data_IF_058968756098
#
_entry.id   IF_058968756098
#
_cell.length_a   1.000
_cell.length_b   1.000
_cell.length_c   1.000
_cell.angle_alpha   90.00
_cell.angle_beta   90.00
_cell.angle_gamma   90.00
#
_symmetry.space_group_name_H-M   'P 1'
#
loop_
_entity.id
_entity.type
_entity.pdbx_description
1 polymer ?
#
# COMPACT_ATOMS: atom_id res chain seq x y z
N UNK A 1 31.07 -16.90 20.10
CA UNK A 1 30.06 -16.91 18.79
C UNK A 1 29.73 -15.29 18.77
N UNK A 2 29.98 -14.35 18.50
CA UNK A 2 29.20 -13.16 17.88
C UNK A 2 28.34 -13.56 16.62
N UNK A 3 27.63 -13.26 16.32
CA UNK A 3 26.88 -13.20 15.05
C UNK A 3 26.97 -11.61 14.69
N UNK A 4 27.26 -11.29 14.07
CA UNK A 4 27.14 -9.93 13.00
C UNK A 4 26.53 -9.94 12.51
N UNK A 5 24.86 -9.82 13.16
CA UNK A 5 23.87 -8.74 11.72
C UNK A 5 24.46 -7.86 11.45
N UNK A 6 24.36 -7.94 9.97
CA UNK A 6 24.84 -6.78 9.13
C UNK A 6 23.80 -5.72 9.45
N UNK A 7 24.70 -4.40 9.65
CA UNK A 7 23.86 -3.57 10.30
C UNK A 7 22.86 -3.00 8.83
N UNK A 8 23.20 -3.18 7.58
CA UNK A 8 22.35 -3.04 6.54
C UNK A 8 21.50 -3.37 6.20
N UNK A 9 21.08 -4.49 6.57
CA UNK A 9 19.93 -5.51 6.21
C UNK A 9 18.74 -5.04 6.38
N UNK A 10 18.85 -4.12 8.01
CA UNK A 10 17.86 -3.47 9.12
C UNK A 10 17.51 -2.44 8.37
N UNK A 11 18.27 -1.58 7.80
CA UNK A 11 18.10 -0.47 7.56
C UNK A 11 17.28 0.23 6.50
N UNK A 12 17.03 -0.65 5.11
CA UNK A 12 16.72 -0.84 3.85
C UNK A 12 15.26 -1.44 4.02
N UNK A 13 14.49 -1.96 5.21
CA UNK A 13 13.57 -2.34 5.21
C UNK A 13 12.28 -1.75 5.64
N UNK A 14 12.61 -0.08 6.67
CA UNK A 14 11.79 0.44 7.60
C UNK A 14 11.21 1.45 6.31
N UNK A 15 11.29 1.80 5.53
CA UNK A 15 11.00 2.87 4.51
C UNK A 15 10.11 2.26 3.23
N UNK A 16 10.22 0.80 3.08
CA UNK A 16 9.90 0.40 2.06
C UNK A 16 8.27 0.10 2.03
N UNK A 17 7.61 0.47 0.65
CA UNK A 17 5.97 0.58 0.89
C UNK A 17 5.68 -1.49 0.87
N UNK A 18 6.24 -2.52 0.83
CA UNK A 18 6.10 -3.62 0.55
C UNK A 18 5.87 -4.10 2.31
N UNK A 19 5.19 -4.82 2.51
CA UNK A 19 4.21 -5.77 3.82
C UNK A 19 5.63 -6.90 4.29
N UNK A 20 6.00 -6.31 5.72
CA UNK A 20 6.73 -6.79 5.95
C UNK A 20 6.71 -7.84 6.82
N UNK A 21 7.71 -8.78 7.93
CA UNK A 21 6.66 -9.76 8.80
C UNK A 21 6.71 -9.20 10.37
N UNK A 22 7.56 -8.03 10.71
CA UNK A 22 6.72 -6.45 11.58
C UNK A 22 5.97 -6.20 11.65
N UNK A 23 4.81 -6.16 10.59
CA UNK A 23 3.93 -5.62 10.03
C UNK A 23 2.62 -6.59 10.63
N UNK A 24 2.95 -7.70 10.57
CA UNK A 24 2.05 -9.13 11.19
C UNK A 24 1.62 -8.56 12.72
N UNK A 25 1.88 -7.81 13.41
CA UNK A 25 1.22 -7.32 14.54
C UNK A 25 1.01 -5.21 14.70
N UNK A 26 0.33 -5.12 13.37
CA UNK A 26 -0.61 -3.83 12.95
C UNK A 26 -1.74 -4.05 13.51
N UNK A 27 -2.41 -5.35 13.46
CA UNK A 27 -3.37 -5.15 13.79
C UNK A 27 -4.56 -4.83 14.87
N UNK A 28 -3.49 -4.73 15.90
CA UNK A 28 -4.39 -3.43 16.97
C UNK A 28 -4.29 -2.24 16.77
N UNK A 29 -3.56 -1.87 15.78
CA UNK A 29 -3.20 -0.17 15.71
C UNK A 29 -4.27 0.14 14.58
N UNK A 30 -5.03 -0.64 13.51
CA UNK A 30 -5.81 -0.60 12.63
C UNK A 30 -7.20 0.13 13.55
N UNK A 31 -7.59 1.22 13.04
CA UNK A 31 -9.12 1.68 12.90
C UNK A 31 -9.92 0.47 13.02
N UNK A 32 -11.63 0.40 13.90
CA UNK A 32 -12.06 -0.71 13.45
C UNK A 32 -13.41 0.20 12.97
N UNK A 33 -14.02 1.36 13.06
CA UNK A 33 -14.96 1.81 13.01
C UNK A 33 -14.69 3.29 11.98
N UNK A 34 -15.60 3.52 10.86
CA UNK A 34 -15.20 5.16 10.09
C UNK A 34 -14.99 5.98 10.74
N UNK A 35 -15.62 6.39 12.07
CA UNK A 35 -15.33 7.34 12.84
C UNK A 35 -13.51 7.57 13.43
N UNK A 36 -13.18 6.42 13.57
CA UNK A 36 -12.12 6.23 13.91
C UNK A 36 -10.99 6.47 12.46
N UNK A 37 -11.57 6.47 11.12
CA UNK A 37 -10.28 6.18 10.63
C UNK A 37 -10.00 7.57 10.00
N UNK A 38 -8.70 7.72 10.18
CA UNK A 38 -8.42 8.96 9.75
C UNK A 38 -7.95 9.62 8.47
N UNK A 39 -8.68 10.93 8.07
CA UNK A 39 -8.36 11.23 6.61
C UNK A 39 -8.87 10.17 6.19
N UNK A 40 -8.88 10.40 4.24
CA UNK A 40 -9.63 10.05 2.90
C UNK A 40 -10.90 10.63 3.46
N UNK A 41 -11.48 11.98 3.61
CA UNK A 41 -12.68 12.30 4.14
C UNK A 41 -13.58 12.14 3.18
N UNK A 42 -13.43 12.46 1.67
CA UNK A 42 -13.94 12.31 0.33
C UNK A 42 -14.41 10.95 0.37
N UNK A 43 -13.64 9.72 0.53
CA UNK A 43 -14.13 8.47 0.29
C UNK A 43 -14.81 7.76 1.34
N UNK A 44 -14.26 8.40 2.55
CA UNK A 44 -15.34 8.14 3.71
C UNK A 44 -16.63 8.88 3.90
N UNK A 45 -17.15 9.58 3.46
CA UNK A 45 -18.46 10.75 2.62
C UNK A 45 -19.30 9.42 1.98
N UNK A 46 -18.41 9.07 0.79
CA UNK A 46 -19.53 8.51 -0.14
C UNK A 46 -19.72 7.14 0.15
N UNK A 47 -18.91 6.40 1.03
CA UNK A 47 -18.90 5.41 1.76
C UNK A 47 -19.94 4.98 2.55
N UNK A 48 -19.74 6.18 3.90
CA UNK A 48 -21.04 6.43 4.88
C UNK A 48 -22.35 6.59 4.17
N UNK A 49 -22.67 7.11 3.12
CA UNK A 49 -23.64 6.79 2.40
C UNK A 49 -24.13 5.62 2.03
N UNK A 50 -23.46 4.96 1.41
CA UNK A 50 -23.20 3.79 0.62
C UNK A 50 -23.73 2.73 1.91
N UNK A 51 -23.03 2.54 2.98
CA UNK A 51 -23.42 1.75 4.17
C UNK A 51 -24.70 2.04 4.36
N UNK A 52 -24.78 2.86 4.56
CA UNK A 52 -26.26 3.71 5.78
C UNK A 52 -27.53 3.24 4.51
N UNK A 53 -27.17 3.37 3.55
CA UNK A 53 -28.21 3.22 2.96
C UNK A 53 -28.94 1.43 2.16
N UNK A 54 -27.47 0.64 2.39
CA UNK A 54 -27.42 -0.80 2.15
C UNK A 54 -28.20 -1.36 3.75
N UNK A 55 -27.75 -0.97 5.06
CA UNK A 55 -28.45 -1.17 5.57
C UNK A 55 -29.65 -0.82 6.21
N UNK A 56 -30.30 0.86 5.75
CA UNK A 56 -31.49 0.63 5.67
C UNK A 56 -32.67 0.23 4.70
N UNK A 57 -31.56 -1.15 3.30
CA UNK A 57 -32.67 -1.87 2.77
C UNK A 57 -32.69 -3.22 3.30
N UNK A 58 -31.39 -3.62 3.86
CA UNK A 58 -31.36 -4.51 4.64
C UNK A 58 -30.69 -5.53 3.71
N UNK A 59 -29.56 -5.17 2.66
CA UNK A 59 -29.23 -5.31 1.49
C UNK A 59 -27.28 -5.31 1.61
N UNK A 60 -26.77 -6.51 0.81
CA UNK A 60 -25.44 -6.46 1.11
C UNK A 60 -24.66 -4.94 0.31
N UNK A 61 -23.74 -4.59 0.80
CA UNK A 61 -23.67 -3.28 -0.33
C UNK A 61 -22.83 -3.69 -1.35
N UNK A 62 -22.80 -2.97 -2.26
CA UNK A 62 -22.21 -2.95 -3.49
C UNK A 62 -21.08 -3.35 -3.42
N UNK A 63 -20.75 -3.91 -4.68
CA UNK A 63 -19.24 -4.23 -4.80
C UNK A 63 -18.12 -2.92 -4.92
N UNK A 64 -17.59 -3.27 -3.82
CA UNK A 64 -16.46 -2.31 -4.25
C UNK A 64 -14.74 -2.02 -3.99
N UNK A 65 -14.47 -1.21 -5.05
CA UNK A 65 -12.74 -1.24 -5.48
C UNK A 65 -12.42 -0.50 -4.64
N UNK A 66 -11.08 -0.97 -3.99
CA UNK A 66 -10.03 -0.04 -3.24
C UNK A 66 -8.54 0.34 -4.41
N UNK A 67 -8.10 1.56 -4.52
CA UNK A 67 -7.18 1.13 -5.24
C UNK A 67 -6.20 2.79 -4.97
N UNK A 68 -5.42 2.24 -5.09
CA UNK A 68 -3.64 3.29 -4.88
C UNK A 68 -2.90 3.06 -4.66
N UNK A 69 -1.76 3.96 -4.66
CA UNK A 69 -0.23 3.91 -3.98
C UNK A 69 -0.20 2.33 -2.63
N UNK A 70 0.58 1.61 -2.37
CA UNK A 70 0.50 0.65 -1.48
C UNK A 70 0.61 1.47 0.07
N UNK A 71 0.53 0.88 1.03
CA UNK A 71 0.36 1.10 2.39
C UNK A 71 -0.43 2.05 3.03
N UNK A 72 -1.48 2.73 2.20
CA UNK A 72 -2.51 3.64 2.32
C UNK A 72 -3.75 3.05 3.29
N UNK A 73 -3.99 1.86 4.01
CA UNK A 73 -5.08 0.99 4.36
C UNK A 73 -6.29 0.66 3.85
N UNK A 74 -5.83 -0.18 2.33
CA UNK A 74 -7.01 -0.61 1.36
C UNK A 74 -7.60 -1.72 2.32
N UNK A 75 -6.62 -2.33 2.95
CA UNK A 75 -7.11 -3.74 3.68
C UNK A 75 -7.50 -3.30 5.44
N UNK A 76 -7.20 -2.00 5.60
CA UNK A 76 -8.11 -2.12 7.20
C UNK A 76 -9.29 -0.87 6.44
N UNK A 77 -8.91 -0.32 5.05
CA UNK A 77 -10.81 -0.14 4.94
C UNK A 77 -11.66 -0.94 4.79
N UNK A 78 -11.66 -2.21 4.08
CA UNK A 78 -12.08 -3.65 3.99
C UNK A 78 -12.73 -3.64 4.80
N UNK A 79 -11.72 -4.08 6.27
CA UNK A 79 -12.11 -4.34 7.91
C UNK A 79 -13.28 -3.21 8.52
N UNK A 80 -13.04 -2.44 8.22
CA UNK A 80 -14.17 -1.22 8.99
C UNK A 80 -15.53 -1.28 7.79
N UNK A 81 -15.43 -1.49 7.03
CA UNK A 81 -16.78 -1.51 5.81
C UNK A 81 -17.45 -2.90 7.01
N UNK A 82 -16.42 -4.18 7.02
CA UNK A 82 -16.97 -5.49 7.17
C UNK A 82 -17.78 -5.19 9.01
N UNK A 83 -16.72 -4.33 9.55
CA UNK A 83 -17.78 -3.80 10.63
C UNK A 83 -18.72 -3.22 11.18
N UNK A 84 -18.48 -1.76 9.85
CA UNK A 84 -19.80 -1.16 9.80
C UNK A 84 -21.20 -2.28 9.76
N UNK A 85 -21.30 -2.85 8.75
CA UNK A 85 -22.50 -4.00 8.14
C UNK A 85 -22.18 -4.77 8.92
N UNK A 86 -21.73 -5.10 10.07
CA UNK A 86 -22.00 -6.16 10.88
C UNK A 86 -21.75 -7.18 10.30
N UNK A 87 -21.09 -7.60 9.40
CA UNK A 87 -20.88 -8.83 8.46
C UNK A 87 -19.14 -9.46 8.66
N UNK A 88 -19.15 -11.08 8.42
CA UNK A 88 -17.78 -11.82 7.99
C UNK A 88 -16.87 -11.00 7.20
N UNK A 89 -15.92 -11.15 7.19
CA UNK A 89 -14.63 -10.83 6.14
C UNK A 89 -14.10 -11.86 6.05
N UNK A 90 -13.81 -12.68 4.87
CA UNK A 90 -13.15 -13.53 4.16
C UNK A 90 -11.64 -12.90 3.21
N UNK A 91 -10.45 -13.20 3.58
CA UNK A 91 -9.48 -12.27 2.95
C UNK A 91 -8.70 -13.58 2.34
N UNK A 92 -8.59 -13.25 1.35
CA UNK A 92 -7.44 -13.57 0.31
C UNK A 92 -6.35 -12.80 -0.69
N UNK A 93 -6.09 -13.13 -1.54
CA UNK A 93 -5.44 -12.15 -2.62
C UNK A 93 -5.32 -13.34 -4.02
N UNK A 94 -5.36 -11.84 -5.03
CA UNK A 94 -5.32 -12.51 -6.17
C UNK A 94 -4.37 -13.51 -6.50
N UNK A 95 -2.95 -13.47 -6.95
CA UNK A 95 -1.93 -14.62 -5.95
C UNK A 95 -2.09 -15.87 -5.56
N UNK A 96 -3.05 -15.99 -4.61
CA UNK A 96 -3.59 -17.12 -4.20
C UNK A 96 -4.90 -18.09 -4.28
N UNK A 97 -5.20 -17.67 -5.88
CA UNK A 97 -6.49 -17.63 -6.52
C UNK A 97 -5.71 -18.43 -7.58
N UNK A 98 -5.29 -19.39 -7.79
CA UNK A 98 -4.58 -20.09 -8.69
C UNK A 98 -5.70 -20.77 -10.22
N UNK A 99 -6.59 -21.27 -9.66
CA UNK A 99 -7.71 -21.73 -10.53
C UNK A 99 -9.00 -21.39 -10.27
N UNK A 100 -10.03 -21.58 -11.20
CA UNK A 100 -11.70 -21.15 -10.80
C UNK A 100 -12.23 -22.28 -10.07
N UNK A 101 -11.47 -23.38 -9.36
CA UNK A 101 -12.16 -23.91 -8.35
C UNK A 101 -12.20 -23.46 -6.67
N UNK A 102 -10.76 -22.99 -6.84
CA UNK A 102 -10.42 -22.07 -5.78
C UNK A 102 -11.23 -20.80 -5.36
N UNK A 103 -11.36 -20.16 -6.48
CA UNK A 103 -12.68 -19.08 -6.60
C UNK A 103 -14.17 -19.70 -5.89
N UNK A 104 -14.27 -20.89 -6.74
CA UNK A 104 -15.52 -21.71 -6.45
C UNK A 104 -15.91 -21.83 -4.90
N UNK A 105 -14.60 -22.41 -4.69
CA UNK A 105 -14.45 -23.08 -3.14
C UNK A 105 -14.60 -21.61 -2.26
N UNK A 106 -13.99 -20.56 -2.12
CA UNK A 106 -14.26 -19.51 -1.69
C UNK A 106 -15.64 -18.94 -1.25
N UNK A 107 -16.34 -18.81 -2.63
CA UNK A 107 -17.80 -18.55 -2.84
C UNK A 107 -18.45 -18.89 -2.15
N UNK A 108 -18.61 -20.37 -2.74
CA UNK A 108 -19.97 -21.19 -1.83
C UNK A 108 -19.58 -21.30 -0.20
N UNK A 109 -18.66 -21.03 0.37
CA UNK A 109 -18.38 -21.17 1.66
C UNK A 109 -18.87 -19.28 2.38
N UNK A 110 -19.20 -18.64 1.52
CA UNK A 110 -19.94 -17.20 1.96
C UNK A 110 -21.06 -17.72 3.25
N UNK A 111 -21.32 -16.70 3.76
CA UNK A 111 -22.83 -16.51 4.57
C UNK A 111 -23.56 -15.18 3.83
N UNK A 112 -24.74 -15.03 4.00
CA UNK A 112 -25.37 -13.66 3.60
C UNK A 112 -24.70 -12.84 3.75
N UNK A 113 -24.74 -11.77 3.14
CA UNK A 113 -24.01 -10.54 3.01
C UNK A 113 -22.71 -10.81 3.36
N UNK A 114 -22.32 -11.81 3.61
CA UNK A 114 -20.59 -11.94 3.73
C UNK A 114 -19.42 -11.21 3.12
N UNK A 115 -18.60 -10.80 3.24
CA UNK A 115 -17.34 -9.75 2.22
C UNK A 115 -16.48 -10.99 1.95
N UNK A 116 -15.89 -10.75 0.56
CA UNK A 116 -14.72 -11.44 0.43
C UNK A 116 -14.11 -10.26 -0.40
N UNK A 117 -12.95 -10.14 0.45
CA UNK A 117 -11.51 -9.19 0.22
C UNK A 117 -10.63 -9.46 -0.44
N UNK A 118 -10.34 -9.08 -1.68
CA UNK A 118 -9.52 -10.24 -2.65
C UNK A 118 -8.47 -8.54 -2.83
N UNK A 119 -7.01 -9.01 -2.09
CA UNK A 119 -6.01 -8.15 -2.31
C UNK A 119 -5.32 -8.60 -3.41
N UNK A 120 -4.60 -6.94 -4.09
CA UNK A 120 -3.72 -7.77 -5.75
C UNK A 120 -4.57 -8.17 -6.27
N UNK A 121 -5.96 -7.48 -6.84
CA UNK A 121 -7.04 -8.07 -7.78
C UNK A 121 -7.00 -8.22 -9.06
N UNK A 122 -5.88 -7.08 -9.69
CA UNK A 122 -5.04 -7.13 -10.90
C UNK A 122 -4.45 -8.33 -11.23
N UNK A 123 -4.36 -8.96 -10.10
CA UNK A 123 -3.10 -10.75 -10.53
C UNK A 123 -3.94 -11.69 -10.70
N UNK A 124 -5.39 -11.26 -10.91
CA UNK A 124 -6.13 -12.64 -10.79
C UNK A 124 -5.82 -13.38 -12.16
N UNK A 125 -5.86 -14.33 -12.61
CA UNK A 125 -6.04 -14.91 -14.41
C UNK A 125 -7.17 -14.56 -14.52
N UNK A 126 -7.34 -14.92 -16.31
CA UNK A 126 -8.35 -14.81 -16.76
C UNK A 126 -9.34 -15.61 -16.23
N UNK A 127 -9.26 -16.80 -16.34
CA UNK A 127 -9.96 -17.77 -16.18
C UNK A 127 -10.85 -17.41 -14.55
N UNK A 128 -10.11 -17.16 -14.14
CA UNK A 128 -10.50 -16.75 -12.63
C UNK A 128 -11.56 -15.45 -12.25
N UNK A 129 -11.35 -14.77 -13.39
CA UNK A 129 -12.21 -13.28 -13.51
C UNK A 129 -13.54 -13.93 -14.29
N UNK A 130 -13.11 -14.49 -15.00
CA UNK A 130 -14.81 -15.16 -16.15
C UNK A 130 -15.63 -15.94 -14.88
N UNK A 131 -15.08 -16.47 -14.19
CA UNK A 131 -16.12 -17.24 -13.05
C UNK A 131 -16.69 -15.79 -12.25
N UNK A 132 -15.86 -14.91 -11.83
CA UNK A 132 -16.18 -13.84 -11.09
C UNK A 132 -16.90 -13.06 -11.21
N UNK A 133 -17.06 -12.77 -12.77
CA UNK A 133 -18.24 -12.03 -13.75
C UNK A 133 -19.89 -12.81 -13.05
N UNK A 134 -20.29 -13.51 -13.46
CA UNK A 134 -21.28 -14.31 -13.04
C UNK A 134 -21.90 -14.15 -11.29
N UNK A 135 -20.57 -14.48 -10.73
CA UNK A 135 -20.79 -14.52 -9.42
C UNK A 135 -21.06 -13.13 -8.75
N UNK A 136 -20.48 -11.99 -9.18
CA UNK A 136 -21.00 -10.87 -8.75
C UNK A 136 -22.43 -10.11 -9.65
N UNK A 137 -22.66 -10.49 -10.89
CA UNK A 137 -23.89 -9.77 -11.54
C UNK A 137 -25.18 -10.90 -10.72
N UNK A 138 -24.71 -12.03 -10.64
CA UNK A 138 -26.46 -13.17 -10.74
C UNK A 138 -26.28 -13.79 -8.96
N UNK A 139 -24.90 -13.52 -8.33
CA UNK A 139 -24.91 -14.32 -7.60
C UNK A 139 -25.03 -15.89 -7.54
N UNK A 140 -24.58 -16.14 -8.80
CA UNK A 140 -24.28 -17.40 -9.47
C UNK A 140 -22.98 -18.26 -9.59
N UNK A 141 -22.54 -19.24 -9.85
CA UNK A 141 -21.45 -19.66 -10.61
C UNK A 141 -21.66 -20.89 -11.53
N UNK A 142 -21.26 -21.44 -12.64
CA UNK A 142 -21.11 -22.20 -13.29
C UNK A 142 -19.97 -23.31 -13.34
N UNK A 143 -20.51 -24.02 -12.80
CA UNK A 143 -19.59 -24.99 -12.86
C UNK A 143 -19.22 -26.18 -14.01
N UNK A 144 -18.15 -26.69 -14.65
CA UNK A 144 -18.62 -27.40 -15.95
C UNK A 144 -17.50 -28.55 -15.69
N UNK A 145 -18.72 -30.07 -14.83
CA UNK A 145 -18.31 -31.27 -15.16
C UNK A 145 -18.09 -32.00 -16.01
N UNK A 146 -16.71 -32.96 -16.11
CA UNK A 146 -16.68 -33.33 -17.45
C UNK A 146 -15.83 -32.84 -18.19
N UNK A 147 -15.20 -33.50 -19.01
CA UNK A 147 -14.54 -33.70 -20.01
C UNK A 147 -14.76 -33.89 -21.78
N UNK A 148 -14.54 -32.21 -22.84
CA UNK A 148 -14.90 -32.76 -23.99
C UNK A 148 -16.54 -32.88 -24.16
N UNK A 149 -17.11 -33.38 -25.27
CA UNK A 149 -18.42 -32.66 -26.08
C UNK A 149 -19.48 -33.35 -24.82
N UNK A 150 -19.31 -34.34 -23.95
CA UNK A 150 -20.14 -34.72 -22.77
C UNK A 150 -20.25 -33.63 -21.43
N UNK A 151 -19.66 -32.81 -21.06
CA UNK A 151 -19.49 -31.71 -20.47
C UNK A 151 -20.72 -30.74 -19.92
N UNK A 152 -21.20 -31.14 -18.25
CA UNK A 152 -22.70 -30.80 -18.58
C UNK A 152 -22.07 -29.14 -17.28
N UNK A 153 -22.53 -28.34 -17.51
CA UNK A 153 -22.67 -26.98 -16.80
C UNK A 153 -23.63 -27.31 -15.89
N UNK A 154 -23.41 -27.15 -14.39
CA UNK A 154 -24.42 -26.75 -13.01
C UNK A 154 -23.80 -25.49 -12.74
N UNK A 155 -24.79 -24.75 -12.42
CA UNK A 155 -25.43 -23.44 -12.17
C UNK A 155 -25.43 -24.01 -10.70
N UNK A 156 -24.70 -23.16 -9.88
CA UNK A 156 -24.72 -23.36 -8.41
C UNK A 156 -25.11 -21.51 -7.89
N UNK A 157 -25.90 -21.19 -7.20
CA UNK A 157 -26.34 -20.08 -6.69
C UNK A 157 -25.61 -20.17 -5.61
N UNK A 158 -24.98 -19.08 -5.18
CA UNK A 158 -24.28 -18.52 -4.17
C UNK A 158 -25.32 -17.28 -3.17
N UNK A 159 -24.88 -17.11 -1.72
CA UNK A 159 -25.22 -16.30 -0.85
C UNK A 159 -24.97 -14.65 -1.12
N UNK A 160 -25.78 -14.29 -1.36
CA UNK A 160 -25.69 -12.27 -1.88
C UNK A 160 -24.40 -11.97 -1.23
N UNK A 161 -23.63 -11.19 -1.29
CA UNK A 161 -22.41 -11.00 -1.23
C UNK A 161 -21.51 -9.77 -1.41
N UNK A 162 -20.62 -9.16 -0.89
CA UNK A 162 -20.04 -7.72 -1.00
C UNK A 162 -18.69 -8.80 -1.69
N UNK A 163 -17.83 -8.47 -2.95
CA UNK A 163 -16.41 -8.29 -3.17
C UNK A 163 -16.06 -7.03 -2.66
N UNK A 164 -14.95 -7.01 -1.92
CA UNK A 164 -14.07 -5.94 -2.08
C UNK A 164 -12.77 -6.22 -2.60
N UNK A 165 -12.28 -5.63 -3.68
CA UNK A 165 -11.26 -5.85 -4.78
C UNK A 165 -10.40 -4.45 -4.11
N UNK A 166 -9.26 -4.96 -4.01
CA UNK A 166 -7.80 -4.38 -3.64
C UNK A 166 -6.84 -3.91 -4.68
N UNK A 167 -6.68 -2.88 -4.86
CA UNK A 167 -5.19 -2.89 -6.28
C UNK A 167 -4.17 -2.00 -6.09
N UNK A 168 -2.81 -1.71 -6.25
CA UNK A 168 -2.00 -0.68 -6.62
C UNK A 168 -2.35 -0.37 -8.12
N UNK A 169 -2.68 -1.05 -9.04
CA UNK A 169 -2.56 -1.06 -10.35
C UNK A 169 -3.89 -1.01 -11.12
N UNK A 170 -4.49 0.09 -10.90
CA UNK A 170 -6.05 0.01 -11.45
C UNK A 170 -5.98 -0.28 -12.35
N UNK A 171 -5.25 0.69 -13.16
CA UNK A 171 -4.80 0.43 -14.46
C UNK A 171 -4.97 -0.98 -15.47
N UNK A 172 -4.43 -1.94 -14.60
CA UNK A 172 -3.96 -3.20 -15.14
C UNK A 172 -5.42 -4.03 -15.28
N UNK A 173 -6.47 -3.87 -14.17
CA UNK A 173 -8.18 -4.35 -14.39
C UNK A 173 -8.71 -4.78 -15.72
N UNK A 174 -9.09 -5.64 -15.95
CA UNK A 174 -9.88 -5.67 -16.94
C UNK A 174 -11.01 -4.84 -17.01
N UNK A 175 -11.59 -4.14 -18.19
CA UNK A 175 -12.74 -3.22 -18.58
C UNK A 175 -13.76 -4.06 -17.77
N UNK A 176 -14.22 -5.18 -18.04
CA UNK A 176 -15.40 -5.95 -18.01
C UNK A 176 -15.53 -6.03 -16.04
N UNK A 177 -14.19 -6.65 -15.40
CA UNK A 177 -13.94 -6.19 -13.74
C UNK A 177 -14.06 -5.64 -13.41
N UNK A 178 -14.03 -4.28 -13.85
CA UNK A 178 -14.08 -2.91 -13.16
C UNK A 178 -15.58 -2.19 -13.40
N UNK A 179 -16.23 -2.16 -14.17
CA UNK A 179 -17.29 -1.51 -14.65
C UNK A 179 -18.16 -2.60 -13.67
N UNK A 180 -17.62 -3.80 -12.97
CA UNK A 180 -18.82 -4.53 -12.14
C UNK A 180 -18.67 -3.85 -10.59
N UNK A 181 -17.59 -2.99 -9.92
CA UNK A 181 -17.68 -2.94 -9.12
C UNK A 181 -18.32 -1.13 -8.86
N UNK A 182 -19.68 -0.86 -8.25
CA UNK A 182 -20.47 -0.35 -7.92
C UNK A 182 -19.76 1.10 -7.37
N UNK A 183 -18.80 0.53 -6.29
CA UNK A 183 -18.49 2.22 -5.38
C UNK A 183 -16.82 1.75 -6.17
N UNK A 184 -16.14 2.60 -6.27
CA UNK A 184 -14.82 2.89 -6.81
C UNK A 184 -14.39 4.06 -5.97
N UNK A 185 -13.36 4.02 -5.02
CA UNK A 185 -12.73 4.79 -3.87
C UNK A 185 -11.01 4.64 -4.51
N UNK A 186 -10.97 6.04 -4.59
CA UNK A 186 -9.24 6.14 -4.67
C UNK A 186 -8.84 6.42 -3.34
N UNK A 187 -7.58 5.82 -2.63
CA UNK A 187 -6.97 6.27 -1.81
C UNK A 187 -5.83 6.90 -2.16
N UNK A 188 -5.54 8.36 -1.57
CA UNK A 188 -4.67 9.52 -1.73
C UNK A 188 -3.61 9.41 -0.42
N UNK A 189 -2.58 9.46 -0.83
CA UNK A 189 -2.00 9.67 0.11
C UNK A 189 -1.77 10.83 1.03
N UNK A 190 -1.80 10.40 2.66
CA UNK A 190 -2.02 11.22 3.69
C UNK A 190 -1.11 12.20 3.90
N UNK A 191 -1.61 13.72 4.43
CA UNK A 191 -1.13 14.62 4.51
C UNK A 191 0.15 14.26 5.97
N UNK A 192 1.00 15.13 5.96
CA UNK A 192 1.86 15.19 8.09
C UNK A 192 0.97 15.36 9.22
N UNK A 193 0.04 16.05 8.69
CA UNK A 193 -1.17 16.45 9.94
C UNK A 193 -1.94 15.17 10.32
N UNK A 194 -2.75 14.72 8.97
CA UNK A 194 -3.55 13.30 9.12
C UNK A 194 -2.71 12.14 9.67
N UNK A 195 -0.91 12.10 9.42
CA UNK A 195 -0.59 11.27 9.96
C UNK A 195 0.11 11.16 10.75
N UNK A 196 0.42 12.33 11.64
CA UNK A 196 0.17 12.78 12.70
C UNK A 196 -0.81 12.22 13.70
N UNK A 197 -1.88 12.60 13.93
CA UNK A 197 -3.04 12.11 14.49
C UNK A 197 -3.17 10.56 14.30
N UNK A 198 -2.61 10.06 13.28
CA UNK A 198 -2.59 8.70 13.62
C UNK A 198 -0.82 7.81 14.31
N UNK A 199 -0.18 8.58 14.43
CA UNK A 199 0.94 8.56 14.85
C UNK A 199 0.70 8.64 16.51
N UNK A 200 -0.14 9.39 16.55
CA UNK A 200 -0.30 9.96 18.12
C UNK A 200 -1.60 9.11 18.50
N UNK A 201 -2.37 8.42 17.77
CA UNK A 201 -2.95 7.44 18.23
C UNK A 201 -2.94 5.80 17.88
N UNK A 202 -1.59 5.58 17.65
CA UNK A 202 -0.80 4.18 17.48
C UNK A 202 0.00 4.44 18.50
N UNK A 203 0.58 5.69 19.33
CA UNK A 203 1.74 5.96 20.24
C UNK A 203 0.75 5.47 21.34
N UNK A 204 -0.24 6.18 21.97
CA UNK A 204 -1.48 5.67 22.53
C UNK A 204 -1.42 4.21 23.05
N UNK A 205 -1.95 3.38 22.01
CA UNK A 205 -2.57 1.99 21.45
C UNK A 205 -1.09 1.28 22.13
N UNK A 206 -0.11 2.33 21.55
CA UNK A 206 1.66 1.07 22.41
C UNK A 206 1.86 1.37 23.77
N UNK A 207 0.95 2.31 24.50
CA UNK A 207 1.56 2.95 25.50
C UNK A 207 2.77 3.86 25.87
N UNK A 208 3.25 4.47 24.66
CA UNK A 208 4.04 5.28 24.53
C UNK A 208 3.68 6.68 24.57
N UNK A 209 4.96 7.25 25.52
CA UNK A 209 4.77 8.92 25.72
C UNK A 209 5.09 9.40 24.30
N UNK A 210 4.53 10.56 23.69
CA UNK A 210 5.06 10.85 22.14
C UNK A 210 4.18 12.58 22.53
N UNK A 211 5.00 13.58 22.18
CA UNK A 211 4.67 14.82 22.25
C UNK A 211 3.94 15.62 20.57
N UNK A 212 3.58 16.36 20.64
CA UNK A 212 3.14 16.78 19.15
C UNK A 212 4.18 17.30 18.20
N UNK A 213 4.80 17.50 18.88
CA UNK A 213 6.52 17.71 17.47
C UNK A 213 7.36 16.98 17.18
N UNK A 214 7.31 15.47 18.41
CA UNK A 214 7.65 14.27 17.98
C UNK A 214 6.57 13.51 16.84
N UNK A 215 5.58 13.47 17.11
CA UNK A 215 4.76 12.57 16.11
C UNK A 215 4.97 13.53 14.74
N UNK A 216 4.94 14.56 14.70
CA UNK A 216 4.67 15.46 13.19
C UNK A 216 6.27 15.37 12.98
N UNK A 217 7.44 14.67 13.76
CA UNK A 217 8.43 14.78 12.62
C UNK A 217 8.77 13.33 12.25
N UNK A 218 8.15 12.15 12.74
CA UNK A 218 7.61 11.11 12.13
C UNK A 218 6.75 10.94 11.62
N UNK A 219 5.82 12.04 11.35
CA UNK A 219 4.82 12.12 10.30
C UNK A 219 5.15 12.36 8.94
N UNK A 220 6.29 13.33 9.11
CA UNK A 220 6.89 13.93 7.97
C UNK A 220 7.64 13.36 7.06
N UNK A 221 8.49 12.32 7.84
CA UNK A 221 9.01 11.53 7.00
C UNK A 221 8.79 10.25 7.11
N UNK A 222 7.00 9.55 6.94
CA UNK A 222 6.49 8.48 6.46
C UNK A 222 5.75 8.73 5.60
N UNK A 223 6.65 9.46 4.02
CA UNK A 223 6.07 9.26 2.78
C UNK A 223 4.60 9.27 2.85
N UNK A 224 3.73 10.08 3.49
CA UNK A 224 2.06 10.27 2.87
C UNK A 224 1.43 8.43 3.46
N UNK A 225 2.35 7.79 4.13
CA UNK A 225 1.90 6.56 4.04
C UNK A 225 1.76 6.01 5.56
N UNK A 226 0.19 5.26 5.55
CA UNK A 226 0.51 5.14 7.43
C UNK A 226 1.27 3.83 7.53
N UNK A 227 1.43 2.84 6.88
CA UNK A 227 2.22 2.02 7.12
C UNK A 227 3.74 2.53 7.58
N UNK A 228 4.63 3.03 7.21
CA UNK A 228 5.65 3.55 7.49
C UNK A 228 5.60 4.50 8.55
N UNK A 229 4.98 5.20 8.79
CA UNK A 229 4.76 5.92 9.79
C UNK A 229 4.50 5.25 11.23
N UNK A 230 3.23 3.99 10.97
CA UNK A 230 3.93 3.28 12.38
C UNK A 230 4.84 2.12 12.03
N UNK A 231 5.86 1.69 11.25
CA UNK A 231 6.93 1.69 11.42
C UNK A 231 8.00 2.53 12.52
N UNK A 232 7.79 3.79 11.46
CA UNK A 232 9.29 4.52 11.81
C UNK A 232 8.87 4.78 13.95
N UNK A 233 7.79 4.49 13.82
CA UNK A 233 7.22 5.02 15.39
C UNK A 233 7.51 3.96 16.07
N UNK A 234 7.32 2.46 15.75
CA UNK A 234 7.87 1.68 16.51
C UNK A 234 9.45 1.46 16.82
N UNK A 235 9.93 1.91 15.49
CA UNK A 235 11.77 1.91 15.74
C UNK A 235 12.05 3.52 16.25
N UNK A 236 11.38 4.35 16.62
CA UNK A 236 11.48 5.63 17.15
C UNK A 236 11.59 5.07 18.62
N UNK A 237 10.11 4.43 18.70
CA UNK A 237 9.90 4.09 20.36
C UNK A 237 11.48 3.16 21.06
N UNK A 238 11.79 2.20 20.14
CA UNK A 238 12.69 1.33 20.67
C UNK A 238 13.92 1.99 20.84
N UNK A 239 13.90 3.15 20.46
CA UNK A 239 15.22 4.08 20.52
C UNK A 239 15.39 5.19 21.43
N UNK A 240 14.14 5.53 22.01
CA UNK A 240 13.48 6.36 23.20
C UNK A 240 13.67 5.72 24.20
N UNK A 241 12.68 4.35 24.18
CA UNK A 241 13.23 3.40 25.70
C UNK A 241 14.96 2.94 26.15
N UNK A 242 15.15 2.92 24.97
CA UNK A 242 16.86 2.39 25.07
C UNK A 242 17.91 3.40 25.17
N UNK A 243 17.98 5.23 24.66
CA UNK A 243 19.12 5.95 24.20
C UNK A 243 18.37 6.78 24.95
N UNK A 244 17.03 7.16 25.46
CA UNK A 244 16.17 8.34 26.43
C UNK A 244 15.76 7.74 27.40
N UNK A 245 14.56 8.89 27.90
CA UNK A 245 13.73 8.34 29.23
C UNK A 245 12.63 8.28 28.69
N UNK A 246 12.20 7.05 27.51
CA UNK A 246 11.12 6.78 27.06
C UNK A 246 10.21 7.20 26.42
N UNK A 247 10.50 8.82 26.41
CA UNK A 247 9.57 9.97 25.94
C UNK A 247 9.71 10.23 24.28
N UNK A 248 8.74 10.13 23.36
CA UNK A 248 9.46 10.51 21.93
C UNK A 248 8.91 12.05 21.80
N UNK A 249 9.99 13.25 21.63
CA UNK A 249 10.18 14.31 21.47
C UNK A 249 10.90 14.90 20.40
N UNK A 250 10.91 15.55 19.70
CA UNK A 250 11.17 16.00 18.58
C UNK A 250 12.91 15.88 17.93
N UNK A 251 13.25 15.96 19.42
CA UNK A 251 15.05 15.89 18.95
C UNK A 251 15.45 14.38 19.61
N UNK A 252 15.07 13.54 19.94
CA UNK A 252 14.33 12.14 20.06
C UNK A 252 14.24 11.59 18.90
N UNK A 253 12.96 12.10 18.46
CA UNK A 253 12.75 11.40 16.98
C UNK A 253 13.46 11.44 16.01
N UNK A 254 13.86 12.74 15.98
CA UNK A 254 14.98 13.30 14.59
C UNK A 254 16.26 12.42 14.75
N UNK A 255 16.75 12.38 16.19
CA UNK A 255 18.09 11.47 16.16
C UNK A 255 18.18 9.85 16.07
N UNK A 256 16.59 9.46 16.09
CA UNK A 256 16.06 7.98 16.48
C UNK A 256 16.33 7.98 14.66
N UNK A 257 15.22 8.97 13.36
CA UNK A 257 15.39 9.27 12.17
C UNK A 257 16.75 8.65 11.50
N UNK A 258 17.49 9.61 11.82
CA UNK A 258 19.19 10.44 11.22
C UNK A 258 19.52 8.44 11.40
N UNK A 259 19.45 8.22 12.78
CA UNK A 259 20.14 6.49 13.38
C UNK A 259 19.81 5.58 11.84
N UNK A 260 18.29 5.48 11.31
CA UNK A 260 18.21 4.81 10.65
C UNK A 260 18.00 5.68 9.33
N UNK A 261 18.67 6.28 9.01
CA UNK A 261 19.45 6.70 7.58
C UNK A 261 18.22 7.43 6.95
N UNK A 262 17.06 8.33 7.52
CA UNK A 262 15.85 8.36 6.87
C UNK A 262 16.13 9.92 6.95
N UNK A 263 16.30 10.58 6.10
CA UNK A 263 16.18 12.33 6.04
C UNK A 263 15.16 13.23 6.35
N UNK A 264 15.33 14.11 6.48
CA UNK A 264 13.96 15.28 6.64
C UNK A 264 12.87 15.14 5.45
N UNK A 265 13.00 14.44 4.53
CA UNK A 265 12.33 14.48 3.44
C UNK A 265 11.53 13.02 3.46
N UNK A 266 12.00 12.44 4.36
CA UNK A 266 11.73 10.39 4.10
C UNK A 266 12.44 9.72 2.98
N UNK A 267 13.59 10.42 2.50
CA UNK A 267 14.38 9.70 1.95
C UNK A 267 15.44 8.58 2.82
N UNK A 268 15.87 7.72 2.17
CA UNK A 268 16.31 6.65 2.83
C UNK A 268 18.02 6.34 2.32
N UNK A 269 18.52 5.63 2.46
CA UNK A 269 20.12 5.53 2.00
C UNK A 269 19.76 4.95 0.62
N UNK A 270 19.14 4.09 0.14
CA UNK A 270 18.88 3.59 -1.23
C UNK A 270 18.75 5.06 -1.83
N UNK A 271 17.35 5.51 -1.63
CA UNK A 271 17.12 6.65 -2.48
C UNK A 271 18.10 7.11 -2.91
N UNK A 272 18.72 8.30 -1.75
CA UNK A 272 19.85 9.04 -1.94
C UNK A 272 21.34 8.45 -2.47
N UNK A 273 21.49 6.81 -3.07
CA UNK A 273 22.29 6.04 -3.60
C UNK A 273 21.90 5.87 -5.07
N UNK A 274 20.22 5.48 -5.25
CA UNK A 274 19.60 6.36 -6.67
C UNK A 274 19.97 7.29 -7.16
N UNK A 275 19.81 8.29 -6.19
CA UNK A 275 19.86 9.79 -6.98
C UNK A 275 21.50 9.60 -7.44
N UNK A 276 21.91 9.67 -6.47
CA UNK A 276 23.60 10.05 -6.71
C UNK A 276 24.40 9.58 -7.71
N UNK A 277 23.77 8.49 -7.64
CA UNK A 277 24.21 7.01 -8.82
C UNK A 277 24.01 7.74 -10.38
N UNK A 278 23.10 8.43 -10.56
CA UNK A 278 22.45 9.07 -11.59
C UNK A 278 23.20 10.61 -11.99
N UNK A 279 22.98 10.88 -10.98
CA UNK A 279 24.54 12.42 -11.42
C UNK A 279 25.61 12.09 -11.39
N UNK A 280 26.59 11.39 -10.25
CA UNK A 280 27.62 11.13 -10.87
C UNK A 280 28.15 10.05 -11.86
N UNK A 281 27.45 9.12 -12.16
CA UNK A 281 27.90 7.85 -13.06
C UNK A 281 27.45 8.16 -14.40
N UNK A 282 25.64 9.55 -14.65
CA UNK A 282 25.00 9.45 -16.08
C UNK A 282 24.93 10.80 -16.17
N UNK A 283 25.51 11.56 -15.40
CA UNK A 283 25.98 13.09 -15.62
C UNK A 283 23.87 13.55 -15.44
N UNK A 284 22.86 13.08 -14.75
CA UNK A 284 21.77 13.73 -13.99
C UNK A 284 20.53 12.72 -15.35
N UNK A 285 21.39 11.77 -15.84
CA UNK A 285 20.39 11.05 -16.64
C UNK A 285 20.51 11.44 -18.26
N UNK A 286 19.55 10.78 -18.86
CA UNK A 286 18.44 9.53 -19.11
C UNK A 286 19.51 8.41 -18.51
N UNK A 287 19.12 7.59 -17.82
CA UNK A 287 19.74 6.41 -17.58
C UNK A 287 18.69 4.75 -17.45
N UNK A 288 18.55 4.20 -18.23
CA UNK A 288 17.83 2.70 -18.26
C UNK A 288 17.77 2.05 -16.74
N UNK A 289 16.71 2.01 -16.46
CA UNK A 289 16.06 0.83 -15.32
C UNK A 289 16.73 -0.11 -14.93
N UNK A 290 16.99 -1.53 -15.86
CA UNK A 290 18.11 -2.41 -15.56
C UNK A 290 19.71 -2.02 -15.58
N UNK A 291 20.16 -0.71 -15.94
CA UNK A 291 21.68 -0.12 -15.90
C UNK A 291 21.70 -0.01 -14.54
N UNK A 292 20.77 1.21 -14.29
CA UNK A 292 20.65 1.55 -12.70
C UNK A 292 20.61 0.54 -12.05
N UNK A 293 19.80 -0.14 -11.92
CA UNK A 293 19.59 -1.69 -10.79
C UNK A 293 20.56 -2.27 -11.02
N UNK A 294 21.48 -2.44 -11.97
CA UNK A 294 22.50 -3.27 -11.82
C UNK A 294 23.69 -2.41 -11.15
N UNK A 295 24.02 -1.14 -11.58
CA UNK A 295 25.01 0.16 -10.93
C UNK A 295 24.59 0.31 -9.20
N UNK A 296 23.53 -0.11 -8.74
CA UNK A 296 23.43 0.44 -7.20
C UNK A 296 23.42 -1.08 -6.42
N UNK A 297 23.57 -2.30 -7.48
CA UNK A 297 23.56 -3.31 -6.54
C UNK A 297 21.65 -3.90 -6.25
N UNK A 298 20.93 -3.20 -6.84
CA UNK A 298 19.38 -3.69 -6.63
C UNK A 298 18.72 -4.45 -7.87
N UNK A 299 17.42 -5.14 -7.30
CA UNK A 299 16.66 -5.47 -8.41
C UNK A 299 15.47 -4.44 -9.13
N UNK A 300 16.18 -4.88 -10.96
CA UNK A 300 14.81 -3.74 -11.04
C UNK A 300 13.49 -3.30 -10.62
N UNK A 301 12.90 -4.10 -10.26
CA UNK A 301 11.51 -4.78 -10.08
C UNK A 301 11.25 -3.34 -8.70
N UNK A 302 12.19 -3.96 -7.90
CA UNK A 302 12.32 -3.30 -6.94
C UNK A 302 12.52 -1.80 -6.88
N UNK A 303 13.35 -1.20 -7.42
CA UNK A 303 13.45 0.53 -7.76
C UNK A 303 12.16 0.79 -8.53
N UNK A 304 11.44 0.16 -9.18
CA UNK A 304 10.87 0.77 -10.25
C UNK A 304 9.30 0.93 -9.19
N UNK A 305 9.23 -0.74 -7.75
CA UNK A 305 7.72 -0.78 -7.16
C UNK A 305 7.80 0.26 -5.96
N UNK A 306 9.23 0.18 -5.25
CA UNK A 306 9.41 0.35 -3.99
C UNK A 306 10.08 2.08 -3.91
N UNK A 307 10.74 2.22 -4.86
CA UNK A 307 11.96 3.84 -4.41
C UNK A 307 11.61 4.63 -5.28
N UNK A 308 11.00 4.55 -6.79
CA UNK A 308 10.87 5.59 -7.98
C UNK A 308 9.45 5.78 -7.82
N UNK A 309 8.46 5.54 -7.02
CA UNK A 309 6.79 5.84 -6.97
C UNK A 309 7.36 7.01 -6.21
N UNK A 310 8.05 7.56 -4.67
CA UNK A 310 7.90 8.46 -3.74
C UNK A 310 9.23 9.44 -4.72
N UNK A 311 10.40 8.87 -5.32
CA UNK A 311 11.37 9.89 -6.12
C UNK A 311 10.50 10.62 -7.05
N UNK A 312 9.36 10.31 -8.06
CA UNK A 312 8.75 10.67 -8.62
C UNK A 312 7.63 11.81 -8.44
N UNK A 313 7.25 12.07 -7.33
CA UNK A 313 6.37 11.99 -6.76
C UNK A 313 6.62 13.35 -5.94
N UNK A 314 7.23 13.34 -5.08
CA UNK A 314 8.60 14.34 -4.85
C UNK A 314 9.17 14.96 -5.74
N UNK A 315 8.91 14.99 -6.75
CA UNK A 315 9.72 15.83 -8.02
C UNK A 315 11.17 15.38 -7.88
N UNK A 316 11.91 14.38 -7.64
CA UNK A 316 13.35 13.83 -7.39
C UNK A 316 13.73 13.63 -8.97
N UNK A 317 12.96 12.55 -9.63
CA UNK A 317 12.53 12.12 -10.33
C UNK A 317 11.92 12.69 -11.57
N UNK A 318 12.19 12.37 -12.75
CA UNK A 318 11.51 12.26 -13.69
C UNK A 318 11.87 10.65 -14.64
N UNK A 319 10.63 10.53 -15.45
CA UNK A 319 10.47 9.53 -16.67
C UNK A 319 10.57 9.72 -17.85
N UNK A 320 11.65 9.90 -18.68
CA UNK A 320 11.50 10.04 -20.04
C UNK A 320 11.31 8.43 -21.06
N UNK A 321 10.89 8.74 -21.94
CA UNK A 321 11.28 7.46 -22.90
C UNK A 321 12.14 6.72 -23.20
N UNK A 322 14.00 7.28 -23.04
CA UNK A 322 15.16 7.43 -23.07
C UNK A 322 15.56 6.54 -21.35
N UNK A 323 14.75 6.75 -20.33
CA UNK A 323 15.12 6.30 -19.06
C UNK A 323 14.41 7.96 -17.91
N UNK A 324 15.47 7.57 -16.57
CA UNK A 324 14.90 7.81 -15.89
C UNK A 324 16.18 8.94 -15.63
N UNK A 325 15.85 10.37 -15.43
CA UNK A 325 16.64 11.59 -15.01
C UNK A 325 16.62 12.48 -13.79
N UNK A 326 17.34 12.84 -13.13
CA UNK A 326 17.40 13.59 -11.48
C UNK A 326 16.62 15.02 -11.79
N UNK A 327 16.12 15.26 -11.21
CA UNK A 327 15.91 17.08 -11.13
C UNK A 327 16.47 17.77 -10.83
N UNK A 328 16.57 19.10 -11.19
CA UNK A 328 17.04 20.27 -10.43
C UNK A 328 17.21 20.16 -8.61
N UNK A 329 15.78 19.89 -8.47
CA UNK A 329 15.24 19.58 -6.92
C UNK A 329 16.32 18.43 -6.48
N UNK A 330 16.92 17.24 -6.56
CA UNK A 330 17.62 16.21 -6.14
C UNK A 330 18.82 16.63 -6.03
N UNK A 331 19.55 17.42 -6.88
CA UNK A 331 20.47 18.16 -6.76
C UNK A 331 20.86 19.49 -5.27
N UNK A 332 19.70 19.87 -5.19
CA UNK A 332 19.42 20.57 -4.00
C UNK A 332 19.41 20.02 -2.83
N UNK A 333 18.69 18.98 -3.07
CA UNK A 333 18.45 18.19 -1.57
C UNK A 333 19.59 17.78 -1.12
N UNK A 334 20.55 17.07 -2.46
CA UNK A 334 21.98 16.36 -1.91
C UNK A 334 23.30 17.32 -1.76
N UNK A 335 22.78 18.62 -1.73
CA UNK A 335 23.80 19.56 -1.35
C UNK A 335 24.82 19.47 -2.90
N UNK A 336 25.05 19.60 -3.93
CA UNK A 336 25.16 19.22 -5.30
C UNK A 336 25.30 20.45 -6.08
N UNK A 337 26.05 20.96 -6.97
CA UNK A 337 26.18 22.01 -7.97
C UNK A 337 25.27 21.18 -9.15
N UNK A 338 24.44 21.86 -9.53
CA UNK A 338 23.45 21.60 -10.88
C UNK A 338 24.00 22.03 -12.17
N UNK A 339 24.35 20.08 -12.22
CA UNK A 339 25.40 20.74 -13.91
C UNK A 339 23.85 20.65 -14.99
N UNK A 340 23.70 21.58 -15.41
CA UNK A 340 22.11 21.43 -16.62
C UNK A 340 22.67 20.11 -17.55
N UNK A 341 21.00 19.77 -17.51
CA UNK A 341 21.59 18.43 -18.78
C UNK A 341 22.19 18.96 -19.70
N UNK A 342 23.37 18.43 -20.64
CA UNK A 342 23.90 18.82 -22.03
C UNK A 342 22.48 18.33 -22.64
N UNK A 343 22.04 19.48 -23.45
CA UNK A 343 21.21 19.18 -24.44
C UNK A 343 21.79 18.34 -25.26
N UNK A 344 22.22 17.25 -25.61
CA UNK A 344 22.40 16.33 -26.68
C UNK A 344 21.96 16.47 -28.27
N UNK A 345 22.45 17.59 -28.69
CA UNK A 345 21.62 17.99 -29.73
C UNK A 345 22.04 16.72 -30.45
N UNK A 346 21.74 16.03 -31.13
CA UNK A 346 21.14 15.19 -32.23
C UNK A 346 20.90 15.51 -33.41
#
# INVERSE_FOLDING_TARGET
MSINFSEDAQQEVVTSSRVLPEDSGEGSLRPRLLRDYTGQEKAKENLQVCIDAARLRGEPLDHVLLYGPPGLGKTTMAAVIANEMGVNMRITSGPAIEKAGDLAALLTNLQENDILFVDEIHRLNRAVEEILYPAMEDYAIDIIIGKGPSANSIRLDLPRFTLIGATTRAGQLTAPLRDRFGVNLRLELYSPEELQKIVERSAGILKVEIDSAGAYEIASRSRGTPRIANRLLKRVRDYAQVRADGVITKEVANAALLRLEVDELGLDATDRRMLRSIIEFYHGGPVGLETLAATIGEEAVTLEDVYEPYLLQQGFLTRTPRGRCVTRRAYEHLGLEYIGQQEIDL
#
